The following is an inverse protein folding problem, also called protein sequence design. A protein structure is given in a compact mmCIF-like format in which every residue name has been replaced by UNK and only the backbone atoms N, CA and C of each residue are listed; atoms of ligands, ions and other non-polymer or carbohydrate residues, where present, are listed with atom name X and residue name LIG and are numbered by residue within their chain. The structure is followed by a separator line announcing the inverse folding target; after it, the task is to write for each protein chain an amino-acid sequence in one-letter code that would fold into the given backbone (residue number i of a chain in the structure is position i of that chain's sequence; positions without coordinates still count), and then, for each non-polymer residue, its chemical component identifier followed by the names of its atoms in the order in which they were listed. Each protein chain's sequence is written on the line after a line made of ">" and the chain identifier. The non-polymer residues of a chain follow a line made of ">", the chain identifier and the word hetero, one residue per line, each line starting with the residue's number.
data_IF_254295640573
#
_entry.id   IF_254295640573
#
_cell.length_a   1.000
_cell.length_b   1.000
_cell.length_c   1.000
_cell.angle_alpha   90.00
_cell.angle_beta   90.00
_cell.angle_gamma   90.00
#
_symmetry.space_group_name_H-M   'P 1'
#
loop_
_entity.id
_entity.type
_entity.pdbx_description
1 polymer ?
#
# COMPACT_ATOMS: atom_id res chain seq x y z
N UNK A 1 -21.01 -37.99 16.70
CA UNK A 1 -21.11 -37.11 17.67
C UNK A 1 -22.47 -36.67 18.41
N UNK A 2 -22.44 -36.98 19.16
CA UNK A 2 -24.15 -36.82 19.95
C UNK A 2 -24.91 -35.34 19.86
N UNK A 3 -25.93 -34.77 19.66
CA UNK A 3 -26.34 -33.82 19.51
C UNK A 3 -26.42 -32.59 21.11
N UNK A 4 -26.65 -33.67 21.85
CA UNK A 4 -26.85 -33.29 23.40
C UNK A 4 -24.82 -32.81 23.43
N UNK A 5 -23.88 -33.04 22.92
CA UNK A 5 -22.68 -32.41 23.76
C UNK A 5 -22.54 -31.35 22.86
N UNK A 6 -22.45 -31.31 21.82
CA UNK A 6 -22.74 -30.07 21.25
C UNK A 6 -23.33 -28.88 21.30
N UNK A 7 -24.77 -28.93 22.23
CA UNK A 7 -25.30 -27.96 23.19
C UNK A 7 -24.65 -27.62 24.17
N UNK A 8 -23.85 -28.13 24.74
CA UNK A 8 -23.40 -27.89 26.00
C UNK A 8 -22.04 -26.79 25.66
N UNK A 9 -21.52 -27.11 25.05
CA UNK A 9 -20.30 -26.58 24.11
C UNK A 9 -20.37 -24.69 23.53
N UNK A 10 -21.55 -24.88 23.11
CA UNK A 10 -21.83 -23.65 21.99
C UNK A 10 -22.30 -22.32 22.98
N UNK A 11 -22.63 -22.53 24.86
CA UNK A 11 -23.05 -21.59 25.42
C UNK A 11 -21.63 -21.11 26.00
N UNK A 12 -20.41 -21.50 26.18
CA UNK A 12 -19.51 -20.81 27.18
C UNK A 12 -18.36 -20.43 26.49
N UNK A 13 -18.42 -20.68 24.38
CA UNK A 13 -17.44 -20.49 23.87
C UNK A 13 -17.24 -19.02 23.13
N UNK A 14 -17.45 -17.81 24.24
CA UNK A 14 -16.78 -16.86 23.64
C UNK A 14 -15.41 -16.39 23.08
N UNK A 15 -14.55 -16.80 23.89
CA UNK A 15 -12.83 -17.12 24.00
C UNK A 15 -12.68 -18.03 23.39
N UNK A 16 -11.57 -17.95 22.10
CA UNK A 16 -9.72 -18.71 21.81
C UNK A 16 -9.73 -20.02 22.02
N UNK A 17 -10.68 -20.95 21.71
CA UNK A 17 -9.50 -22.40 21.56
C UNK A 17 -9.79 -23.03 20.11
N UNK A 18 -8.72 -23.93 19.87
CA UNK A 18 -9.16 -24.92 18.39
C UNK A 18 -9.09 -26.18 19.12
N UNK A 19 -10.19 -26.83 18.65
CA UNK A 19 -10.44 -28.45 18.74
C UNK A 19 -10.12 -29.33 17.85
N UNK A 20 -9.64 -30.19 18.21
CA UNK A 20 -9.11 -31.18 17.69
C UNK A 20 -10.12 -32.37 17.54
N UNK A 21 -10.74 -33.27 16.99
CA UNK A 21 -11.52 -34.28 17.20
C UNK A 21 -10.59 -35.48 16.40
N UNK A 22 -10.62 -36.78 17.06
CA UNK A 22 -10.00 -38.22 16.61
C UNK A 22 -11.02 -38.78 16.08
N UNK A 23 -11.00 -39.16 14.54
CA UNK A 23 -12.22 -40.28 14.36
C UNK A 23 -11.64 -41.56 14.22
N UNK A 24 -12.45 -42.54 14.26
CA UNK A 24 -11.75 -44.05 14.74
C UNK A 24 -10.71 -44.71 13.47
N UNK A 25 -10.55 -43.94 12.32
CA UNK A 25 -9.64 -44.40 11.73
C UNK A 25 -8.13 -43.45 11.23
N UNK A 26 -8.00 -42.92 12.63
CA UNK A 26 -6.90 -42.81 12.92
C UNK A 26 -6.39 -40.94 11.69
N UNK A 27 -7.17 -40.16 11.22
CA UNK A 27 -7.46 -38.82 10.21
C UNK A 27 -7.73 -37.72 10.99
N UNK A 28 -6.95 -36.81 11.43
CA UNK A 28 -7.19 -35.82 12.22
C UNK A 28 -7.99 -34.57 11.73
N UNK A 29 -9.28 -33.77 11.95
CA UNK A 29 -10.05 -32.78 11.88
C UNK A 29 -10.16 -31.86 12.59
N UNK A 30 -8.88 -30.95 12.18
CA UNK A 30 -8.77 -29.31 12.99
C UNK A 30 -10.00 -28.39 12.66
N UNK A 31 -11.01 -27.97 13.85
CA UNK A 31 -11.67 -26.94 13.17
C UNK A 31 -11.18 -25.70 14.09
N UNK A 32 -10.60 -24.63 13.36
CA UNK A 32 -10.40 -23.64 13.62
C UNK A 32 -11.16 -22.91 13.56
N UNK A 33 -11.65 -21.92 15.03
CA UNK A 33 -12.86 -20.68 15.21
C UNK A 33 -12.30 -19.34 14.68
N UNK A 34 -11.96 -18.56 14.03
CA UNK A 34 -10.95 -17.36 14.45
C UNK A 34 -12.19 -16.05 15.11
N UNK A 35 -11.56 -15.37 15.80
CA UNK A 35 -12.21 -14.17 16.08
C UNK A 35 -13.15 -12.91 15.10
N UNK A 36 -12.84 -13.85 13.56
CA UNK A 36 -13.64 -12.84 12.66
C UNK A 36 -14.45 -13.99 11.65
N UNK A 37 -14.93 -14.59 12.43
CA UNK A 37 -15.76 -15.92 11.92
C UNK A 37 -15.34 -16.37 10.05
N UNK A 38 -14.01 -17.41 10.49
CA UNK A 38 -13.90 -18.17 9.62
C UNK A 38 -13.88 -19.76 9.82
N UNK A 39 -15.05 -20.60 9.19
CA UNK A 39 -14.83 -22.05 9.82
C UNK A 39 -13.32 -22.43 8.60
N UNK A 40 -12.81 -23.05 9.00
CA UNK A 40 -11.64 -24.04 7.67
C UNK A 40 -11.37 -25.26 8.39
N UNK A 41 -11.90 -26.48 7.23
CA UNK A 41 -11.65 -27.80 7.73
C UNK A 41 -10.64 -28.42 6.19
N UNK A 42 -9.97 -28.67 7.18
CA UNK A 42 -8.55 -29.43 6.44
C UNK A 42 -9.12 -31.02 6.52
N UNK A 43 -8.14 -31.37 5.57
CA UNK A 43 -9.00 -33.28 4.79
C UNK A 43 -7.75 -33.48 4.48
N UNK A 44 -7.64 -34.97 4.42
CA UNK A 44 -6.26 -35.21 3.21
C UNK A 44 -7.34 -36.43 2.22
N UNK A 45 -6.88 -36.42 0.81
CA UNK A 45 -7.58 -36.28 -0.19
C UNK A 45 -8.33 -37.72 -0.18
N UNK A 46 -8.41 -38.80 0.56
CA UNK A 46 -9.15 -39.79 0.40
C UNK A 46 -10.41 -40.15 0.99
N UNK A 47 -11.01 -39.23 1.46
CA UNK A 47 -12.13 -39.63 2.08
C UNK A 47 -13.19 -38.50 1.73
N UNK A 48 -13.17 -38.15 0.10
CA UNK A 48 -14.07 -36.93 -0.31
C UNK A 48 -15.62 -37.66 -0.07
N UNK A 49 -15.99 -38.56 -0.03
CA UNK A 49 -17.27 -39.14 -0.47
C UNK A 49 -18.05 -38.62 1.78
N UNK A 50 -17.01 -39.20 2.33
CA UNK A 50 -18.21 -38.91 3.61
C UNK A 50 -17.71 -37.73 4.37
N UNK A 51 -16.80 -36.69 3.93
CA UNK A 51 -16.77 -35.41 3.97
C UNK A 51 -18.17 -34.49 3.53
N UNK A 52 -18.70 -35.37 2.28
CA UNK A 52 -20.14 -34.53 2.17
C UNK A 52 -20.76 -34.66 2.35
N UNK A 53 -21.43 -35.71 3.21
CA UNK A 53 -22.64 -36.00 4.23
C UNK A 53 -22.53 -35.60 5.32
N UNK A 54 -20.98 -35.36 5.75
CA UNK A 54 -20.81 -34.26 6.88
C UNK A 54 -21.17 -32.90 7.02
N UNK A 55 -20.12 -32.30 5.70
CA UNK A 55 -20.58 -30.93 5.52
C UNK A 55 -22.34 -30.99 5.24
N UNK A 56 -22.97 -31.80 4.51
CA UNK A 56 -24.55 -31.65 4.53
C UNK A 56 -24.98 -31.56 5.79
N UNK A 57 -25.19 -32.30 6.88
CA UNK A 57 -25.21 -32.15 8.38
C UNK A 57 -24.93 -31.08 8.97
N UNK A 58 -23.61 -30.33 9.27
CA UNK A 58 -23.03 -29.01 9.33
C UNK A 58 -23.79 -27.84 8.69
N UNK A 59 -24.29 -28.17 7.30
CA UNK A 59 -25.07 -27.07 6.80
C UNK A 59 -26.76 -27.14 7.45
N UNK A 60 -27.10 -28.32 7.64
CA UNK A 60 -28.34 -28.23 8.05
C UNK A 60 -28.08 -27.77 9.64
N UNK A 61 -27.58 -27.89 10.75
CA UNK A 61 -27.38 -27.61 11.65
C UNK A 61 -26.82 -26.06 12.20
N UNK A 62 -26.16 -25.12 10.81
CA UNK A 62 -26.07 -24.15 10.92
C UNK A 62 -27.03 -23.24 10.40
N UNK A 63 -28.20 -23.59 9.08
CA UNK A 63 -29.41 -23.12 8.65
C UNK A 63 -30.20 -22.93 10.11
N UNK A 64 -30.36 -24.09 11.04
CA UNK A 64 -31.32 -24.14 11.50
C UNK A 64 -30.86 -23.23 13.42
N UNK A 65 -29.52 -22.63 13.16
CA UNK A 65 -29.12 -21.78 14.05
C UNK A 65 -29.08 -20.55 13.71
N UNK A 66 -28.90 -20.08 12.18
CA UNK A 66 -29.43 -19.03 11.99
C UNK A 66 -31.37 -18.92 11.90
N UNK A 67 -31.70 -19.72 11.61
CA UNK A 67 -33.36 -19.94 11.92
C UNK A 67 -33.82 -19.24 12.86
N UNK A 68 -32.87 -19.78 14.11
CA UNK A 68 -33.46 -19.68 15.56
C UNK A 68 -32.87 -18.14 16.00
N UNK A 69 -31.78 -17.62 15.43
CA UNK A 69 -31.15 -16.22 15.63
C UNK A 69 -31.77 -15.28 15.23
N UNK A 70 -32.31 -15.72 13.82
CA UNK A 70 -33.02 -14.44 12.89
C UNK A 70 -33.87 -14.05 13.17
N UNK A 71 -34.64 -14.61 14.54
CA UNK A 71 -35.88 -13.95 15.20
C UNK A 71 -35.77 -13.51 16.51
N UNK A 72 -34.25 -12.79 16.63
CA UNK A 72 -34.19 -12.11 17.79
C UNK A 72 -33.32 -10.90 17.20
N UNK A 73 -32.64 -10.87 16.23
CA UNK A 73 -31.45 -9.72 16.22
C UNK A 73 -31.40 -9.55 14.51
N UNK A 74 -31.89 -8.53 14.01
CA UNK A 74 -32.12 -8.37 12.21
C UNK A 74 -30.32 -7.86 11.61
N UNK A 75 -29.67 -7.63 12.17
CA UNK A 75 -27.59 -7.46 12.26
C UNK A 75 -27.10 -8.21 12.61
N UNK A 76 -26.34 -9.06 11.12
CA UNK A 76 -25.50 -9.52 11.16
C UNK A 76 -24.76 -10.67 10.20
N UNK A 77 -25.14 -10.76 9.04
CA UNK A 77 -25.31 -12.11 8.32
C UNK A 77 -25.09 -11.90 6.85
N UNK A 78 -24.30 -11.16 6.44
CA UNK A 78 -23.94 -11.15 5.10
C UNK A 78 -22.44 -11.74 5.01
N UNK A 79 -22.07 -11.89 5.67
CA UNK A 79 -20.42 -12.38 4.71
C UNK A 79 -19.71 -14.13 5.24
N UNK A 80 -20.62 -15.23 4.63
CA UNK A 80 -20.86 -16.17 4.99
C UNK A 80 -20.38 -17.12 3.43
N UNK A 81 -19.19 -16.64 3.05
CA UNK A 81 -18.85 -17.56 1.75
C UNK A 81 -18.43 -19.01 2.01
N UNK A 82 -19.17 -20.29 1.73
CA UNK A 82 -18.81 -21.19 1.25
C UNK A 82 -18.33 -21.90 0.30
N UNK A 83 -16.87 -21.92 0.19
CA UNK A 83 -16.18 -21.96 -0.93
C UNK A 83 -16.52 -23.70 -1.70
N UNK A 84 -17.05 -23.06 -2.64
CA UNK A 84 -17.53 -24.13 -3.85
C UNK A 84 -16.30 -25.01 -4.39
N UNK A 85 -15.67 -25.38 -4.66
CA UNK A 85 -14.33 -26.43 -5.09
C UNK A 85 -14.79 -26.79 -6.72
N UNK A 86 -15.71 -26.13 -7.55
CA UNK A 86 -16.49 -26.27 -8.66
C UNK A 86 -16.24 -25.17 -9.72
N UNK A 87 -15.43 -24.18 -9.34
CA UNK A 87 -15.15 -23.48 -10.70
C UNK A 87 -13.71 -22.86 -10.59
N UNK A 88 -13.18 -23.77 -11.14
CA UNK A 88 -11.75 -23.12 -11.96
C UNK A 88 -11.66 -22.29 -12.61
N UNK A 89 -12.96 -21.43 -13.54
CA UNK A 89 -13.55 -20.92 -14.08
C UNK A 89 -13.97 -18.96 -13.72
N UNK A 90 -13.61 -18.81 -12.53
CA UNK A 90 -13.97 -17.26 -12.14
C UNK A 90 -12.71 -16.48 -12.36
N UNK A 91 -13.05 -15.46 -13.96
CA UNK A 91 -12.16 -14.98 -13.93
C UNK A 91 -11.70 -14.07 -13.01
N UNK A 92 -10.12 -13.64 -12.59
CA UNK A 92 -10.41 -12.52 -11.93
C UNK A 92 -11.32 -11.26 -11.96
N UNK A 93 -11.50 -11.23 -10.89
CA UNK A 93 -12.21 -10.01 -10.42
C UNK A 93 -11.20 -8.93 -10.75
N UNK A 94 -10.79 -7.94 -11.62
CA UNK A 94 -10.21 -6.56 -11.60
C UNK A 94 -10.26 -5.84 -10.50
N UNK A 95 -9.60 -5.24 -9.72
CA UNK A 95 -9.51 -4.50 -8.39
C UNK A 95 -10.22 -3.16 -8.86
N UNK A 96 -11.45 -2.57 -8.31
CA UNK A 96 -12.11 -1.63 -8.72
C UNK A 96 -10.99 -0.31 -9.33
N UNK A 97 -10.38 -0.40 -9.22
CA UNK A 97 -9.49 0.94 -9.76
C UNK A 97 -8.81 0.08 -11.22
N UNK A 98 -8.92 -0.69 -11.51
CA UNK A 98 -8.68 -1.51 -13.01
C UNK A 98 -10.06 -1.04 -13.50
N UNK A 99 -11.41 -1.34 -13.09
CA UNK A 99 -12.44 -1.67 -14.18
C UNK A 99 -12.41 0.36 -14.47
N UNK A 100 -12.50 0.28 -16.12
CA UNK A 100 -12.56 1.37 -16.91
C UNK A 100 -14.16 2.12 -17.23
N UNK A 101 -14.90 1.03 -15.65
CA UNK A 101 -16.24 1.21 -16.06
C UNK A 101 -16.62 2.21 -14.82
N UNK A 102 -16.56 3.79 -15.28
CA UNK A 102 -16.87 4.85 -14.40
C UNK A 102 -18.53 4.70 -13.87
N UNK A 103 -17.97 3.81 -12.19
CA UNK A 103 -19.18 3.83 -11.48
C UNK A 103 -19.55 5.06 -11.30
N UNK A 104 -21.10 5.76 -11.19
CA UNK A 104 -21.79 6.73 -11.02
C UNK A 104 -21.20 7.61 -9.22
N UNK A 105 -20.02 8.48 -9.37
CA UNK A 105 -19.69 8.71 -8.26
C UNK A 105 -21.11 9.73 -7.44
N UNK A 106 -21.36 9.22 -6.72
CA UNK A 106 -22.53 10.23 -6.04
C UNK A 106 -21.48 10.96 -5.18
N UNK A 107 -22.56 12.31 -5.43
CA UNK A 107 -21.78 13.66 -5.77
C UNK A 107 -20.78 13.63 -4.40
N UNK A 108 -19.26 14.42 -4.46
CA UNK A 108 -18.72 14.75 -3.47
C UNK A 108 -19.38 15.72 -2.72
N UNK A 109 -20.50 15.60 -2.41
CA UNK A 109 -21.10 16.20 -1.42
C UNK A 109 -20.84 16.78 -0.26
N UNK A 110 -20.45 17.63 -0.23
CA UNK A 110 -19.67 18.95 1.04
C UNK A 110 -17.90 18.83 1.32
N UNK A 111 -17.55 18.11 0.55
CA UNK A 111 -16.09 17.74 0.27
C UNK A 111 -15.41 18.85 -0.77
N UNK A 112 -14.46 19.43 -0.87
CA UNK A 112 -13.42 20.30 -1.45
C UNK A 112 -12.05 19.49 -1.55
N UNK A 113 -11.89 19.70 -2.42
CA UNK A 113 -10.12 19.11 -3.10
C UNK A 113 -8.98 20.33 -3.23
N UNK A 114 -8.10 20.90 -2.33
CA UNK A 114 -7.17 21.80 -2.82
C UNK A 114 -5.88 21.11 -3.21
N UNK A 115 -5.04 21.66 -4.10
CA UNK A 115 -4.17 21.28 -4.39
C UNK A 115 -2.59 22.02 -3.96
N UNK A 116 -2.08 21.61 -2.92
CA UNK A 116 -0.48 22.53 -2.92
C UNK A 116 0.66 22.38 -3.85
N UNK A 117 1.32 23.07 -4.28
CA UNK A 117 2.14 23.97 -5.18
C UNK A 117 3.09 22.56 -5.94
N UNK A 118 3.67 21.64 -4.51
CA UNK A 118 4.51 20.37 -4.56
C UNK A 118 3.96 19.71 -6.13
N UNK A 119 3.07 19.49 -6.41
CA UNK A 119 2.32 18.51 -7.72
C UNK A 119 1.15 18.59 -7.85
N UNK A 120 0.52 19.93 -8.90
CA UNK A 120 -0.69 20.22 -9.12
C UNK A 120 -1.29 19.19 -10.14
N UNK A 121 -0.56 18.33 -11.08
CA UNK A 121 -0.29 17.74 -12.19
C UNK A 121 -1.08 16.14 -11.27
N UNK A 122 -0.73 15.89 -10.74
CA UNK A 122 -1.25 14.70 -9.82
C UNK A 122 -2.78 15.06 -9.14
N UNK A 123 -2.58 16.15 -8.50
CA UNK A 123 -4.03 16.92 -8.20
C UNK A 123 -5.14 16.86 -8.77
N UNK A 124 -4.36 17.38 -10.19
CA UNK A 124 -5.18 17.29 -11.28
C UNK A 124 -5.98 15.92 -12.03
N UNK A 125 -5.50 15.00 -12.11
CA UNK A 125 -6.02 13.78 -12.55
C UNK A 125 -6.39 13.17 -11.27
N UNK A 126 -5.82 13.41 -9.88
CA UNK A 126 -7.25 12.80 -8.61
C UNK A 126 -8.58 13.64 -9.34
N UNK A 127 -8.95 14.90 -8.97
CA UNK A 127 -9.86 15.37 -9.35
C UNK A 127 -10.61 15.29 -10.91
N UNK A 128 -9.61 14.75 -11.97
CA UNK A 128 -10.55 13.99 -13.18
C UNK A 128 -11.52 13.13 -12.83
N UNK A 129 -10.48 11.88 -12.12
CA UNK A 129 -11.18 10.25 -11.72
C UNK A 129 -12.39 10.87 -10.83
N UNK A 130 -12.33 11.89 -9.76
CA UNK A 130 -13.65 11.82 -8.73
C UNK A 130 -14.25 12.65 -9.95
N UNK A 131 -14.33 13.22 -10.98
CA UNK A 131 -15.43 13.96 -11.43
C UNK A 131 -15.85 15.41 -11.10
N UNK A 132 -14.51 15.95 -10.31
CA UNK A 132 -14.65 17.38 -9.43
C UNK A 132 -14.19 18.25 -9.80
N UNK A 133 -13.78 19.31 -9.55
CA UNK A 133 -12.52 20.35 -9.92
C UNK A 133 -12.02 20.65 -8.48
N UNK A 134 -10.90 21.08 -8.63
CA UNK A 134 -9.76 21.55 -7.63
C UNK A 134 -10.65 23.04 -6.88
N UNK A 135 -10.52 23.40 -6.09
CA UNK A 135 -10.84 24.76 -5.14
C UNK A 135 -9.94 25.45 -5.05
N UNK A 136 -10.38 26.56 -5.22
CA UNK A 136 -8.90 27.65 -5.97
C UNK A 136 -8.72 27.99 -4.25
N UNK A 137 -7.37 28.26 -4.69
CA UNK A 137 -6.15 28.67 -3.46
C UNK A 137 -5.64 29.20 -4.34
N UNK A 138 -4.62 30.56 -3.46
CA UNK A 138 -3.87 31.47 -4.17
C UNK A 138 -2.38 31.35 -2.86
N UNK A 139 -1.46 30.69 -4.17
CA UNK A 139 -0.05 29.86 -3.35
C UNK A 139 0.89 30.77 -3.99
N UNK A 140 1.90 31.21 -3.05
CA UNK A 140 2.75 32.68 -3.72
C UNK A 140 3.99 32.63 -2.60
N UNK A 141 5.07 32.98 -2.79
CA UNK A 141 6.04 33.31 -2.37
C UNK A 141 6.50 34.80 -1.88
N UNK A 142 6.68 35.50 -0.92
CA UNK A 142 6.82 37.00 -0.53
C UNK A 142 8.37 36.62 -1.23
N UNK A 143 8.85 37.85 -1.44
CA UNK A 143 10.12 38.16 -2.14
C UNK A 143 11.10 37.79 -0.75
N UNK A 144 11.21 37.63 0.10
CA UNK A 144 12.35 36.91 1.20
C UNK A 144 11.98 34.90 1.37
N UNK A 145 11.22 34.75 0.32
CA UNK A 145 10.86 33.52 0.10
C UNK A 145 9.73 32.61 1.28
N UNK A 146 9.05 33.32 2.22
CA UNK A 146 8.16 33.39 2.78
C UNK A 146 7.00 32.52 1.99
N UNK A 147 5.84 31.22 2.77
CA UNK A 147 4.96 31.23 1.93
C UNK A 147 3.48 32.01 2.15
N UNK A 148 2.99 32.38 1.07
CA UNK A 148 1.74 33.04 1.23
C UNK A 148 0.63 32.43 1.22
N UNK A 149 -0.46 32.41 1.40
CA UNK A 149 -1.91 31.00 1.02
C UNK A 149 -2.99 32.02 1.58
N UNK A 150 -4.05 31.59 0.36
CA UNK A 150 -4.68 32.34 0.89
C UNK A 150 -6.30 31.41 -0.11
N UNK A 151 -7.20 30.79 0.67
CA UNK A 151 -8.54 30.09 0.20
C UNK A 151 -9.19 31.03 -0.79
N UNK A 152 -10.12 30.72 -1.96
CA UNK A 152 -10.83 31.94 -2.48
C UNK A 152 -12.14 31.15 -2.36
N UNK A 153 -12.08 29.52 -2.48
CA UNK A 153 -13.49 29.13 -1.74
C UNK A 153 -14.06 29.31 -0.33
N UNK A 154 -15.36 29.42 -0.10
CA UNK A 154 -15.79 29.08 1.22
C UNK A 154 -15.17 27.51 1.57
N UNK A 155 -14.43 27.34 2.84
CA UNK A 155 -14.58 25.90 3.26
C UNK A 155 -14.85 25.50 4.85
N UNK A 156 -16.21 26.55 4.88
CA UNK A 156 -17.02 26.46 6.32
C UNK A 156 -17.94 25.31 6.28
N UNK A 157 -17.55 24.42 6.89
CA UNK A 157 -18.32 23.10 7.52
C UNK A 157 -18.03 22.16 6.59
N UNK A 158 -17.24 22.22 5.53
CA UNK A 158 -16.91 20.68 4.50
C UNK A 158 -15.81 20.25 4.79
N UNK A 159 -15.67 18.64 4.52
CA UNK A 159 -14.59 17.79 4.36
C UNK A 159 -13.92 18.56 3.53
N UNK A 160 -13.00 18.98 3.80
CA UNK A 160 -11.28 19.80 3.37
C UNK A 160 -10.24 18.37 2.96
N UNK A 161 -9.66 18.55 1.73
CA UNK A 161 -8.81 16.90 1.35
C UNK A 161 -7.76 18.17 0.84
N UNK A 162 -6.55 18.11 1.04
CA UNK A 162 -5.31 18.84 0.81
C UNK A 162 -4.10 17.79 0.20
N UNK A 163 -4.13 17.56 -0.89
CA UNK A 163 -3.09 17.25 -1.63
C UNK A 163 -1.39 17.95 -1.85
N UNK A 164 -0.88 17.66 -0.74
CA UNK A 164 0.26 17.88 -1.22
C UNK A 164 1.95 17.03 -0.77
N UNK A 165 2.12 16.66 -1.74
CA UNK A 165 3.93 15.89 -1.19
C UNK A 165 4.58 16.57 -0.76
N UNK A 166 5.49 16.24 0.20
CA UNK A 166 6.32 17.07 1.03
C UNK A 166 7.75 16.59 0.28
N UNK A 167 7.42 16.23 -1.22
CA UNK A 167 8.75 16.35 -1.77
C UNK A 167 9.30 17.53 -2.04
N UNK A 168 11.08 17.39 -2.73
CA UNK A 168 11.79 18.64 -3.03
C UNK A 168 10.71 20.05 -3.50
N UNK A 169 11.03 21.12 -2.96
CA UNK A 169 12.04 21.77 -1.99
C UNK A 169 11.09 21.63 -0.53
N UNK A 170 11.78 20.29 0.24
CA UNK A 170 10.96 19.95 1.30
C UNK A 170 10.43 20.51 2.17
N UNK A 171 11.40 21.57 3.02
CA UNK A 171 11.07 22.70 3.75
C UNK A 171 9.78 23.49 3.42
N UNK A 172 9.96 24.06 2.13
CA UNK A 172 8.78 24.91 1.89
C UNK A 172 7.77 24.31 1.61
N UNK A 173 7.50 22.71 0.82
CA UNK A 173 6.46 22.16 0.88
C UNK A 173 5.66 21.58 2.26
N UNK A 174 6.52 21.01 3.00
CA UNK A 174 5.95 21.07 4.47
C UNK A 174 5.19 22.38 5.26
N UNK A 175 6.27 23.39 5.01
CA UNK A 175 5.37 24.80 5.49
C UNK A 175 4.15 25.08 4.96
N UNK A 176 4.29 25.07 3.81
CA UNK A 176 3.03 25.30 2.69
C UNK A 176 1.91 24.10 3.07
N UNK A 177 2.35 23.20 3.42
CA UNK A 177 1.07 22.20 3.81
C UNK A 177 0.28 22.56 5.60
N UNK A 178 1.55 22.70 6.23
CA UNK A 178 1.52 23.28 7.90
C UNK A 178 0.38 24.55 7.79
N UNK A 179 0.74 25.45 6.89
CA UNK A 179 -0.54 26.81 6.77
C UNK A 179 -1.59 26.64 6.24
N UNK A 180 -1.40 25.53 5.27
CA UNK A 180 -3.14 25.06 4.28
C UNK A 180 -3.92 24.31 5.26
N UNK A 181 -3.15 23.51 6.43
CA UNK A 181 -4.26 22.50 7.66
C UNK A 181 -4.31 23.85 8.65
N UNK A 182 -3.56 24.33 9.37
CA UNK A 182 -3.84 25.44 10.22
C UNK A 182 -5.23 26.48 9.45
N UNK A 183 -4.89 27.13 8.39
CA UNK A 183 -6.24 27.78 7.39
C UNK A 183 -7.34 27.44 7.95
N UNK A 184 -7.25 25.90 7.47
CA UNK A 184 -8.54 25.46 7.02
C UNK A 184 -9.26 25.12 8.73
N UNK A 185 -8.39 24.59 9.48
CA UNK A 185 -8.70 24.93 10.95
C UNK A 185 -9.77 26.22 11.08
N UNK A 186 -8.83 27.38 11.14
CA UNK A 186 -8.94 28.70 11.57
C UNK A 186 -10.36 29.18 11.16
N UNK A 187 -10.51 28.50 9.42
CA UNK A 187 -11.80 28.75 8.59
C UNK A 187 -13.10 27.90 9.15
N UNK A 188 -12.80 27.09 10.17
CA UNK A 188 -14.08 26.29 10.58
C UNK A 188 -14.10 25.32 9.04
N UNK A 189 -13.74 24.82 9.17
CA UNK A 189 -13.36 23.17 7.94
C UNK A 189 -14.17 21.92 8.81
N UNK A 190 -14.91 21.45 8.36
CA UNK A 190 -15.46 20.22 9.41
C UNK A 190 -14.69 18.84 9.62
N UNK A 191 -14.01 18.50 8.09
CA UNK A 191 -12.44 17.35 8.55
C UNK A 191 -11.63 18.09 7.50
N UNK A 192 -10.47 17.99 7.89
CA UNK A 192 -9.45 18.55 7.48
C UNK A 192 -8.20 17.11 7.41
N UNK A 193 -8.19 16.72 5.82
CA UNK A 193 -7.51 15.09 5.35
C UNK A 193 -6.36 15.83 4.93
N UNK A 194 -5.01 15.52 5.44
CA UNK A 194 -3.70 15.79 4.40
C UNK A 194 -3.54 14.28 3.74
N UNK A 195 -3.52 14.63 2.56
CA UNK A 195 -3.03 13.80 1.70
C UNK A 195 -1.83 13.80 1.41
N UNK A 196 -0.46 13.28 1.51
CA UNK A 196 0.62 13.28 1.34
C UNK A 196 1.43 12.25 0.19
N UNK A 197 1.60 12.34 -0.49
CA UNK A 197 1.58 11.11 -1.20
C UNK A 197 3.20 10.59 -1.32
N UNK A 198 4.05 12.23 -1.04
CA UNK A 198 5.21 11.70 -0.60
C UNK A 198 5.51 12.12 0.74
N UNK A 199 5.79 11.64 1.74
CA UNK A 199 6.25 11.90 2.78
C UNK A 199 7.61 12.65 3.31
N UNK A 200 8.05 13.75 3.21
CA UNK A 200 9.57 14.20 3.83
C UNK A 200 9.78 13.48 4.81
N UNK A 201 11.46 13.96 5.23
CA UNK A 201 11.76 13.29 6.51
C UNK A 201 12.04 11.46 6.74
N UNK A 202 11.02 11.26 6.23
CA UNK A 202 11.11 9.61 6.25
C UNK A 202 11.65 8.62 6.57
N UNK A 203 13.10 9.12 5.84
CA UNK A 203 14.07 7.77 6.37
C UNK A 203 14.67 8.42 7.58
N UNK A 204 14.17 9.53 8.37
CA UNK A 204 15.05 9.54 9.91
C UNK A 204 13.81 9.15 10.84
N UNK A 205 13.33 7.93 11.01
CA UNK A 205 12.48 7.55 11.35
C UNK A 205 13.08 6.92 12.82
N UNK A 206 14.13 6.71 13.06
CA UNK A 206 14.87 6.26 14.66
C UNK A 206 16.03 6.58 14.68
N UNK A 207 16.24 6.26 16.17
CA UNK A 207 17.73 7.07 16.08
C UNK A 207 18.81 5.92 15.66
N UNK A 208 19.70 5.70 14.77
CA UNK A 208 20.96 4.87 14.18
C UNK A 208 22.09 5.54 15.20
N UNK A 209 22.33 6.79 15.52
CA UNK A 209 23.09 7.11 16.54
C UNK A 209 23.20 7.68 17.76
N UNK A 210 23.59 7.66 18.99
CA UNK A 210 23.28 9.17 20.05
C UNK A 210 23.33 10.56 19.21
N UNK A 211 22.65 11.17 19.87
CA UNK A 211 22.24 12.94 19.23
C UNK A 211 22.10 13.46 18.51
N UNK A 212 21.11 11.97 17.69
CA UNK A 212 20.10 12.51 16.56
C UNK A 212 18.73 12.48 16.46
N UNK A 213 18.01 13.44 15.70
CA UNK A 213 16.47 13.72 15.93
C UNK A 213 16.30 12.47 15.27
N UNK A 214 14.74 12.30 15.81
CA UNK A 214 13.33 11.13 15.04
C UNK A 214 12.90 12.30 14.04
N UNK A 215 13.44 13.09 12.95
CA UNK A 215 12.50 14.13 12.27
C UNK A 215 11.21 12.91 11.56
N UNK A 216 11.24 12.49 11.44
CA UNK A 216 9.93 11.60 10.78
C UNK A 216 8.48 11.99 11.80
N UNK A 217 8.72 11.77 13.08
CA UNK A 217 7.91 12.16 14.75
C UNK A 217 8.09 13.19 14.76
N UNK A 218 8.97 14.31 14.38
CA UNK A 218 8.77 15.83 14.48
C UNK A 218 7.85 16.29 13.66
N UNK A 219 7.45 15.79 12.52
CA UNK A 219 6.90 16.46 11.29
C UNK A 219 5.63 15.94 11.25
N UNK A 220 5.05 14.74 11.96
CA UNK A 220 4.00 14.19 12.28
C UNK A 220 3.49 14.84 13.34
N UNK A 221 4.01 15.10 14.37
CA UNK A 221 3.78 16.32 15.42
C UNK A 221 3.34 17.55 14.96
N UNK A 222 4.35 17.70 14.37
CA UNK A 222 3.82 19.30 13.59
C UNK A 222 2.57 19.14 12.99
N UNK A 223 1.99 18.47 11.76
CA UNK A 223 1.14 18.15 10.87
C UNK A 223 0.38 17.84 11.91
N UNK A 224 0.03 16.70 12.95
CA UNK A 224 -0.95 17.24 14.14
C UNK A 224 -1.23 18.50 14.67
N UNK A 225 -0.10 19.15 15.38
CA UNK A 225 -0.75 20.27 15.99
C UNK A 225 -1.46 21.60 15.24
N UNK A 226 -0.98 21.32 13.66
CA UNK A 226 -1.61 22.25 12.66
C UNK A 226 -3.46 21.87 12.40
N UNK A 227 -3.76 20.46 13.16
CA UNK A 227 -5.01 20.50 13.61
C UNK A 227 -5.82 19.48 12.11
N UNK A 228 -4.88 18.91 11.30
CA UNK A 228 -5.30 17.88 10.69
C UNK A 228 -6.14 16.51 11.54
N UNK A 229 -7.33 15.93 10.63
CA UNK A 229 -8.17 15.01 11.20
C UNK A 229 -7.91 14.08 10.84
N UNK A 230 -7.35 13.13 9.76
CA UNK A 230 -6.54 12.28 8.82
C UNK A 230 -5.52 12.45 8.25
N UNK A 231 -4.68 11.43 8.19
CA UNK A 231 -3.38 11.51 7.00
C UNK A 231 -3.47 10.80 5.95
N UNK A 232 -3.70 10.21 4.93
CA UNK A 232 -3.69 9.79 3.76
C UNK A 232 -2.05 9.65 3.26
N UNK A 233 -1.24 8.79 3.25
CA UNK A 233 -0.32 8.94 2.93
C UNK A 233 -0.12 7.34 1.64
N UNK A 234 1.44 7.14 1.13
CA UNK A 234 1.66 6.12 0.38
C UNK A 234 2.89 5.58 0.33
N UNK A 235 3.00 4.14 0.43
CA UNK A 235 4.19 3.84 0.88
C UNK A 235 5.16 4.28 2.19
N UNK A 236 4.88 4.67 2.84
CA UNK A 236 5.31 5.14 4.08
C UNK A 236 7.16 3.90 3.94
N UNK A 237 8.28 5.51 4.48
CA UNK A 237 9.51 4.49 4.32
C UNK A 237 9.58 3.52 5.35
N UNK A 238 8.59 3.66 6.12
CA UNK A 238 8.52 2.30 7.58
C UNK A 238 7.21 2.32 8.22
N UNK A 239 6.82 1.36 8.42
CA UNK A 239 5.51 1.16 9.08
C UNK A 239 4.87 1.84 10.34
N UNK A 240 6.18 2.14 11.51
CA UNK A 240 6.16 2.90 12.41
C UNK A 240 5.83 4.41 12.47
N UNK A 241 6.36 4.88 11.57
CA UNK A 241 5.46 6.20 10.71
C UNK A 241 4.69 6.45 11.17
N UNK A 242 3.33 6.07 10.77
CA UNK A 242 2.41 5.98 11.23
C UNK A 242 1.78 6.06 13.00
N UNK A 243 2.21 5.12 13.55
CA UNK A 243 2.54 5.15 14.97
C UNK A 243 3.05 6.37 15.85
N UNK A 244 3.88 7.47 14.89
CA UNK A 244 4.23 9.21 15.35
C UNK A 244 2.69 9.70 15.44
N UNK A 245 1.93 9.42 14.64
CA UNK A 245 0.67 10.49 15.10
C UNK A 245 -0.31 9.69 16.18
N UNK A 246 -0.43 10.95 16.79
CA UNK A 246 -1.50 10.59 17.86
C UNK A 246 -2.45 9.66 17.83
N UNK A 247 -3.49 9.14 18.43
CA UNK A 247 -4.27 7.86 18.40
C UNK A 247 -5.85 9.24 17.98
N UNK A 248 -5.73 10.28 17.85
CA UNK A 248 -6.69 11.40 16.83
C UNK A 248 -6.57 11.37 15.66
N UNK A 249 -5.45 11.36 15.27
CA UNK A 249 -5.23 11.56 13.74
C UNK A 249 -4.66 10.02 12.66
N UNK A 250 -5.85 9.66 12.42
CA UNK A 250 -5.39 8.12 11.96
C UNK A 250 -4.63 8.26 10.59
N UNK A 251 -3.90 7.28 10.37
CA UNK A 251 -3.22 7.60 8.51
C UNK A 251 -3.31 6.22 8.26
N UNK A 252 -4.04 6.50 6.85
CA UNK A 252 -4.11 5.45 5.91
C UNK A 252 -3.03 5.40 4.78
N UNK A 253 -2.07 4.26 5.12
CA UNK A 253 -0.92 4.19 4.52
C UNK A 253 -1.20 3.00 3.04
N UNK A 254 -1.48 4.06 1.41
CA UNK A 254 -2.13 3.19 0.72
C UNK A 254 -0.61 2.54 -0.26
N UNK A 255 -0.83 1.64 -0.55
CA UNK A 255 0.13 0.76 -1.06
C UNK A 255 0.55 0.92 -2.95
N UNK A 256 1.17 1.73 -3.26
CA UNK A 256 1.05 1.63 -4.86
C UNK A 256 1.98 0.32 -5.39
N UNK A 257 2.56 -0.49 -4.59
CA UNK A 257 3.34 -1.59 -5.41
C UNK A 257 2.34 -2.46 -6.25
N UNK A 258 0.88 -2.46 -5.74
CA UNK A 258 -0.21 -3.02 -6.80
C UNK A 258 -0.04 -2.30 -7.85
N UNK A 259 0.25 -1.22 -8.33
CA UNK A 259 0.22 -0.51 -9.76
C UNK A 259 1.88 -0.69 -10.68
N UNK A 260 2.63 -1.11 -9.26
CA UNK A 260 3.66 -2.15 -10.11
C UNK A 260 3.80 -3.51 -10.59
N UNK A 261 2.74 -4.10 -9.71
CA UNK A 261 2.52 -5.59 -9.72
C UNK A 261 1.90 -5.38 -11.57
N UNK A 262 0.75 -4.84 -11.65
CA UNK A 262 0.23 -4.51 -12.69
C UNK A 262 0.61 -4.40 -14.07
N UNK A 263 2.25 -3.17 -14.07
CA UNK A 263 2.57 -3.21 -15.52
C UNK A 263 3.75 -4.11 -15.19
N UNK A 264 4.37 -4.79 -14.07
CA UNK A 264 5.21 -5.81 -14.31
C UNK A 264 4.78 -7.25 -15.04
N UNK A 265 3.56 -7.50 -14.49
CA UNK A 265 2.55 -8.87 -14.82
C UNK A 265 2.09 -8.59 -16.18
N UNK A 266 2.27 -7.53 -17.01
CA UNK A 266 1.80 -7.14 -18.43
C UNK A 266 3.34 -7.28 -19.06
N UNK A 267 4.31 -7.33 -18.46
CA UNK A 267 5.96 -7.58 -18.95
C UNK A 267 6.33 -9.38 -19.38
N UNK A 268 6.77 -9.71 -20.60
CA UNK A 268 7.55 -10.56 -20.80
C UNK A 268 8.41 -11.20 -20.03
N UNK A 269 8.67 -11.49 -18.72
CA UNK A 269 9.29 -11.95 -17.87
C UNK A 269 9.98 -13.56 -18.26
N UNK A 270 11.04 -13.44 -18.09
CA UNK A 270 11.86 -15.06 -18.30
C UNK A 270 12.92 -14.83 -16.71
N UNK A 271 11.94 -16.27 -16.11
CA UNK A 271 12.16 -16.73 -14.67
C UNK A 271 12.19 -15.85 -13.11
N UNK A 272 11.29 -14.59 -13.23
CA UNK A 272 11.28 -13.36 -12.59
C UNK A 272 11.78 -13.62 -11.33
N UNK A 273 13.05 -12.60 -10.24
CA UNK A 273 13.33 -12.78 -9.47
C UNK A 273 13.44 -11.46 -8.86
N UNK A 274 12.97 -11.60 -7.38
CA UNK A 274 12.87 -9.97 -6.78
C UNK A 274 13.77 -10.09 -6.14
N UNK A 275 14.27 -8.95 -6.31
CA UNK A 275 15.85 -8.43 -5.33
C UNK A 275 15.34 -7.39 -4.40
N UNK A 276 15.72 -7.53 -3.18
CA UNK A 276 15.69 -6.66 -2.05
C UNK A 276 17.23 -5.87 -2.43
N UNK A 277 17.19 -4.35 -2.02
CA UNK A 277 18.50 -4.13 -2.50
C UNK A 277 19.11 -3.64 -1.04
N UNK A 278 18.49 -4.28 0.15
CA UNK A 278 18.91 -4.25 1.18
C UNK A 278 18.04 -5.14 2.27
N UNK A 279 18.83 -5.72 3.66
CA UNK A 279 17.90 -6.42 4.69
C UNK A 279 16.63 -5.63 5.19
N UNK A 280 16.63 -4.27 5.03
CA UNK A 280 15.09 -3.60 5.82
C UNK A 280 14.20 -3.63 4.59
N UNK A 281 14.74 -3.74 2.99
CA UNK A 281 13.40 -4.00 1.81
C UNK A 281 12.80 -5.19 1.80
N UNK A 282 13.13 -6.62 2.69
CA UNK A 282 13.08 -7.95 2.04
C UNK A 282 12.07 -7.91 2.61
N UNK A 283 11.17 -7.41 3.25
CA UNK A 283 9.38 -7.39 3.74
C UNK A 283 8.79 -6.94 2.31
N UNK A 284 9.10 -6.08 1.63
CA UNK A 284 8.98 -5.25 0.56
C UNK A 284 8.96 -6.26 -0.70
N UNK A 285 9.96 -6.23 -1.12
CA UNK A 285 10.49 -7.78 -1.66
C UNK A 285 9.46 -8.63 -1.84
N UNK A 286 9.28 -9.18 -0.46
CA UNK A 286 8.69 -10.63 -0.64
C UNK A 286 7.02 -10.08 -0.85
N UNK A 287 6.17 -8.91 -0.11
CA UNK A 287 5.16 -8.65 -0.62
C UNK A 287 4.94 -8.63 -2.07
N UNK A 288 6.22 -8.00 -3.04
CA UNK A 288 5.89 -7.80 -4.30
C UNK A 288 6.05 -9.59 -5.07
N UNK A 289 6.93 -10.28 -4.67
CA UNK A 289 7.02 -11.65 -5.15
C UNK A 289 5.59 -12.30 -5.08
N UNK A 290 5.20 -12.38 -3.78
CA UNK A 290 3.85 -13.48 -3.70
C UNK A 290 2.70 -12.28 -4.10
N UNK A 291 2.89 -10.80 -4.85
CA UNK A 291 2.04 -10.34 -5.67
C UNK A 291 2.01 -10.85 -6.96
N UNK A 292 3.22 -10.78 -7.60
CA UNK A 292 3.15 -11.40 -8.96
C UNK A 292 3.16 -12.85 -8.82
N UNK A 293 3.11 -13.75 -7.97
CA UNK A 293 2.73 -15.19 -7.75
C UNK A 293 1.05 -14.96 -7.78
N UNK A 294 0.61 -14.13 -7.13
CA UNK A 294 -0.90 -14.46 -7.19
C UNK A 294 -1.26 -13.89 -8.63
N UNK A 295 -0.94 -13.14 -9.35
CA UNK A 295 -1.43 -12.85 -10.58
C UNK A 295 -0.75 -13.52 -11.91
N UNK A 296 -0.37 -15.20 -11.56
CA UNK A 296 -0.05 -16.46 -12.25
C UNK A 296 1.34 -16.23 -12.73
N UNK A 297 2.35 -15.34 -12.24
CA UNK A 297 3.37 -15.41 -12.82
C UNK A 297 3.77 -16.50 -11.53
N UNK A 298 3.57 -17.66 -11.80
CA UNK A 298 4.15 -19.07 -10.94
C UNK A 298 5.75 -19.01 -10.82
N UNK A 299 6.04 -19.59 -10.17
CA UNK A 299 7.53 -19.56 -9.56
C UNK A 299 8.46 -18.23 -9.74
N UNK A 300 8.26 -17.09 -9.23
CA UNK A 300 8.63 -15.82 -9.16
C UNK A 300 9.92 -16.48 -7.83
N UNK A 301 11.21 -16.12 -8.16
CA UNK A 301 12.52 -16.09 -7.15
C UNK A 301 12.27 -15.01 -6.56
N UNK A 302 13.48 -15.25 -5.16
CA UNK A 302 13.22 -13.92 -4.11
C UNK A 302 15.09 -14.12 -3.97
N UNK A 303 15.69 -12.71 -3.79
CA UNK A 303 17.08 -13.22 -3.15
C UNK A 303 17.19 -11.44 -2.65
N UNK A 304 18.15 -11.35 -2.48
CA UNK A 304 18.52 -10.13 -1.36
C UNK A 304 19.90 -10.04 -1.52
N UNK A 305 20.40 -8.53 -1.95
CA UNK A 305 21.59 -8.05 -2.04
C UNK A 305 22.22 -7.58 -0.11
N UNK A 306 23.46 -7.76 0.66
CA UNK A 306 23.90 -7.24 1.64
C UNK A 306 24.82 -6.48 1.19
N UNK A 307 24.78 -5.27 1.85
CA UNK A 307 26.06 -4.14 2.00
C UNK A 307 26.44 -4.61 3.55
N UNK A 308 28.08 -4.79 2.69
CA UNK A 308 29.08 -4.90 3.41
C UNK A 308 30.09 -3.76 4.10
N UNK A 309 29.74 -2.77 4.78
CA UNK A 309 30.78 -1.72 5.04
C UNK A 309 32.02 -1.86 5.94
N UNK A 310 33.12 -2.16 4.81
CA UNK A 310 34.43 -2.45 5.94
C UNK A 310 35.46 -1.26 5.65
N UNK A 311 35.00 0.07 5.60
CA UNK A 311 35.88 0.92 6.37
C UNK A 311 35.06 2.07 5.57
N UNK A 312 35.44 3.53 6.38
CA UNK A 312 35.45 4.53 5.66
C UNK A 312 36.25 5.11 3.89
N UNK A 313 35.86 5.11 3.15
CA UNK A 313 36.73 4.82 2.12
C UNK A 313 37.14 3.83 1.08
N UNK A 314 36.52 2.69 1.36
CA UNK A 314 36.27 1.21 0.60
C UNK A 314 35.24 1.04 -0.20
N UNK A 315 35.63 0.25 -1.49
CA UNK A 315 34.39 0.36 -2.28
C UNK A 315 32.92 -0.55 -1.55
N UNK A 316 32.20 -0.01 -1.46
CA UNK A 316 31.26 -0.95 -0.49
C UNK A 316 31.08 -2.24 -1.21
N UNK A 317 31.20 -3.54 -0.95
CA UNK A 317 31.02 -4.96 -1.62
C UNK A 317 28.99 -5.28 -1.34
N UNK A 318 28.85 -5.75 -2.49
CA UNK A 318 27.52 -6.25 -1.66
C UNK A 318 27.58 -7.56 -2.16
N UNK A 319 26.91 -8.44 -1.15
CA UNK A 319 27.16 -9.69 -1.55
C UNK A 319 25.74 -10.13 -1.77
N UNK A 320 25.40 -11.59 -2.97
CA UNK A 320 23.70 -11.43 -3.35
C UNK A 320 24.03 -12.68 -2.49
N UNK A 321 22.79 -12.72 -2.05
CA UNK A 321 21.84 -13.90 -1.14
C UNK A 321 20.90 -14.75 -1.97
N UNK A 322 20.66 -16.07 -2.55
CA UNK A 322 19.79 -16.30 -3.63
C UNK A 322 20.74 -16.30 -5.07
N UNK A 323 19.38 -16.75 -5.82
CA UNK A 323 20.00 -16.78 -6.95
C UNK A 323 19.39 -15.88 -8.09
N UNK A 324 20.23 -15.43 -9.09
CA UNK A 324 19.77 -15.12 -10.27
C UNK A 324 20.15 -14.68 -11.45
N UNK A 325 21.08 -16.21 -11.50
CA UNK A 325 21.56 -16.77 -12.75
C UNK A 325 20.24 -17.19 -13.69
N UNK A 326 20.71 -16.38 -15.27
CA UNK A 326 19.73 -16.63 -16.41
C UNK A 326 18.52 -16.27 -15.75
N UNK A 327 18.08 -15.28 -15.11
CA UNK A 327 16.66 -14.76 -14.77
C UNK A 327 16.64 -13.09 -15.30
N UNK A 328 15.44 -12.38 -15.46
CA UNK A 328 14.71 -11.12 -15.38
C UNK A 328 14.90 -10.88 -13.84
N UNK A 329 15.39 -10.06 -13.98
CA UNK A 329 15.28 -9.26 -12.01
C UNK A 329 14.94 -8.06 -12.16
N UNK A 330 13.29 -8.21 -10.87
CA UNK A 330 13.41 -6.56 -10.28
C UNK A 330 13.71 -6.43 -9.30
N UNK A 331 14.46 -5.21 -9.14
CA UNK A 331 14.90 -4.59 -7.49
C UNK A 331 13.57 -4.11 -7.30
N UNK A 332 13.15 -3.83 -5.96
CA UNK A 332 12.29 -3.29 -5.60
C UNK A 332 12.32 -2.54 -4.21
N UNK A 333 11.91 -1.21 -4.31
CA UNK A 333 12.52 -0.90 -3.13
C UNK A 333 11.07 0.38 -3.12
N UNK A 334 11.48 1.43 -1.52
CA UNK A 334 10.26 2.64 -1.69
C UNK A 334 10.55 3.56 -2.40
N UNK A 335 12.05 4.47 -2.75
CA UNK A 335 12.39 5.30 -3.06
C UNK A 335 13.54 5.30 -4.19
N UNK A 336 14.23 5.65 -4.96
CA UNK A 336 15.48 6.27 -5.82
C UNK A 336 15.40 7.85 -5.55
N UNK A 337 17.01 7.66 -4.95
CA UNK A 337 17.16 9.13 -5.01
C UNK A 337 18.33 9.87 -5.43
N UNK A 338 19.36 9.10 -5.00
CA UNK A 338 21.02 9.70 -5.74
C UNK A 338 21.06 8.53 -7.12
N UNK A 339 20.75 7.40 -6.65
CA UNK A 339 21.15 5.95 -8.14
C UNK A 339 21.81 5.47 -7.29
N UNK A 340 23.10 5.74 -6.47
CA UNK A 340 24.27 5.09 -6.47
C UNK A 340 24.40 3.53 -5.88
N UNK A 341 23.19 3.04 -5.20
CA UNK A 341 23.09 1.75 -4.40
C UNK A 341 22.25 0.92 -5.80
N UNK A 342 21.26 1.50 -6.44
CA UNK A 342 20.40 1.09 -7.26
C UNK A 342 21.31 0.22 -8.28
N UNK A 343 22.33 1.45 -8.87
CA UNK A 343 23.13 1.34 -9.90
C UNK A 343 24.13 0.09 -9.54
N UNK A 344 24.92 0.23 -8.58
CA UNK A 344 25.71 -0.28 -8.07
C UNK A 344 25.41 -1.65 -7.39
N UNK A 345 23.74 -1.72 -6.95
CA UNK A 345 22.99 -3.31 -6.99
C UNK A 345 22.82 -3.91 -8.52
N UNK A 346 22.15 -3.42 -9.74
CA UNK A 346 22.16 -3.71 -10.85
C UNK A 346 23.39 -4.20 -11.44
N UNK A 347 24.60 -3.39 -11.24
CA UNK A 347 25.89 -4.00 -11.57
C UNK A 347 26.37 -5.33 -11.39
N UNK A 348 26.02 -5.40 -9.87
CA UNK A 348 26.60 -6.69 -8.74
C UNK A 348 25.41 -7.62 -9.69
N UNK A 349 24.03 -7.46 -9.97
CA UNK A 349 22.95 -9.02 -10.36
C UNK A 349 24.11 -9.09 -11.63
N UNK A 350 24.21 -7.84 -12.74
CA UNK A 350 24.85 -8.36 -13.83
C UNK A 350 25.86 -9.48 -13.95
N UNK A 351 27.32 -9.29 -12.43
CA UNK A 351 28.01 -9.81 -12.52
C UNK A 351 27.71 -11.30 -12.44
N UNK A 352 26.17 -11.67 -11.35
CA UNK A 352 25.72 -12.90 -11.13
C UNK A 352 24.96 -13.79 -12.12
N UNK A 353 25.21 -12.97 -13.61
CA UNK A 353 24.50 -13.76 -14.68
C UNK A 353 23.01 -13.19 -14.68
N UNK A 354 22.37 -12.17 -14.19
CA UNK A 354 21.71 -12.47 -14.76
C UNK A 354 20.68 -11.14 -15.99
N UNK A 355 20.04 -11.74 -16.73
CA UNK A 355 19.70 -11.70 -17.67
C UNK A 355 19.14 -9.86 -18.63
N UNK A 356 18.37 -9.52 -17.68
CA UNK A 356 17.60 -8.24 -17.86
C UNK A 356 17.69 -7.77 -16.07
N UNK A 357 18.03 -6.51 -16.19
CA UNK A 357 17.66 -6.13 -14.93
C UNK A 357 16.72 -4.64 -14.67
N UNK A 358 15.42 -4.30 -13.71
CA UNK A 358 14.92 -3.78 -13.83
C UNK A 358 14.30 -3.12 -12.43
N UNK A 359 13.83 -1.86 -11.98
CA UNK A 359 13.56 -1.50 -10.88
C UNK A 359 12.39 -0.84 -10.66
N UNK A 360 12.26 -1.11 -9.73
CA UNK A 360 10.41 -0.75 -9.12
C UNK A 360 10.24 0.20 -7.90
N UNK A 361 10.21 1.53 -8.20
CA UNK A 361 9.98 2.45 -6.40
C UNK A 361 9.15 2.84 -6.57
N UNK A 362 8.16 3.27 -5.39
CA UNK A 362 7.25 4.36 -5.29
C UNK A 362 7.86 5.63 -5.70
N UNK A 363 8.45 5.87 -5.02
CA UNK A 363 8.85 7.35 -4.95
C UNK A 363 10.27 7.26 -5.98
N UNK A 364 10.08 8.70 -6.84
CA UNK A 364 11.59 8.78 -7.61
C UNK A 364 11.92 9.84 -7.32
N UNK A 365 12.58 10.56 -6.68
CA UNK A 365 13.04 11.78 -6.09
C UNK A 365 14.30 11.96 -6.76
N UNK A 366 14.69 11.68 -7.51
CA UNK A 366 16.33 11.28 -8.70
C UNK A 366 16.89 12.58 -8.41
N UNK A 367 17.84 12.46 -7.12
CA UNK A 367 18.28 14.14 -6.70
C UNK A 367 20.02 13.70 -7.40
N UNK A 368 20.56 15.16 -7.31
CA UNK A 368 21.88 15.03 -7.95
C UNK A 368 22.31 14.32 -9.40
N UNK A 369 23.35 13.44 -9.42
CA UNK A 369 23.80 12.99 -10.24
C UNK A 369 22.94 11.25 -10.99
N UNK A 370 21.40 11.54 -10.07
CA UNK A 370 20.97 10.07 -10.33
C UNK A 370 20.31 9.93 -11.57
N UNK A 371 20.31 10.91 -12.57
CA UNK A 371 19.92 10.59 -13.98
C UNK A 371 20.39 9.72 -14.54
N UNK A 372 21.98 10.33 -14.89
CA UNK A 372 23.31 10.32 -15.30
C UNK A 372 23.85 8.73 -15.02
N UNK A 373 23.71 8.25 -13.78
CA UNK A 373 24.07 7.02 -13.03
C UNK A 373 22.90 5.57 -13.64
N UNK A 374 21.51 6.54 -13.43
CA UNK A 374 20.68 5.67 -14.56
C UNK A 374 20.97 5.19 -16.04
N UNK A 375 21.50 6.25 -16.59
CA UNK A 375 21.57 5.95 -17.81
C UNK A 375 22.73 5.73 -18.27
N UNK A 376 23.65 5.73 -17.58
CA UNK A 376 25.04 4.84 -17.77
C UNK A 376 24.91 3.28 -16.92
N UNK A 377 23.82 3.26 -16.47
CA UNK A 377 23.93 1.92 -15.34
C UNK A 377 23.33 0.60 -16.75
N UNK A 378 23.55 -0.97 -16.18
CA UNK A 378 23.04 -2.25 -17.01
C UNK A 378 21.96 -2.30 -16.46
N UNK A 379 20.72 -1.00 -15.63
CA UNK A 379 19.09 -0.77 -15.91
C UNK A 379 19.18 -1.10 -17.17
N UNK A 380 17.92 -2.01 -17.23
CA UNK A 380 16.81 -2.25 -18.92
C UNK A 380 16.12 -1.38 -18.38
N UNK A 381 15.50 -1.07 -17.58
CA UNK A 381 14.40 -0.37 -16.82
C UNK A 381 14.08 0.51 -15.73
N UNK A 382 13.98 1.68 -14.98
CA UNK A 382 13.50 2.42 -13.91
C UNK A 382 11.63 2.63 -14.03
N UNK A 383 11.29 1.94 -13.45
CA UNK A 383 9.55 2.08 -12.88
C UNK A 383 9.67 2.60 -11.66
N UNK A 384 9.01 3.94 -11.80
CA UNK A 384 8.52 4.67 -10.60
C UNK A 384 7.28 4.93 -10.92
N UNK A 385 6.63 5.91 -9.65
CA UNK A 385 5.03 6.68 -10.00
C UNK A 385 5.08 8.09 -9.77
N UNK A 386 4.20 8.74 -10.03
CA UNK A 386 4.13 10.21 -10.08
C UNK A 386 3.21 11.05 -8.65
N UNK A 387 4.11 10.07 -7.46
CA UNK A 387 4.10 10.46 -5.97
C UNK A 387 4.77 11.94 -5.81
N UNK A 388 5.83 11.98 -6.61
CA UNK A 388 6.96 12.74 -6.60
C UNK A 388 6.89 13.92 -8.27
N UNK A 389 6.69 14.98 -8.02
CA UNK A 389 6.83 15.81 -9.71
C UNK A 389 8.22 15.28 -10.06
N UNK A 390 7.63 15.22 -11.71
CA UNK A 390 8.56 14.94 -12.50
C UNK A 390 9.45 16.83 -12.89
N UNK A 391 11.02 16.75 -13.31
CA UNK A 391 10.93 17.46 -14.30
C UNK A 391 11.55 16.89 -15.58
N UNK A 392 12.32 18.13 -16.26
CA UNK A 392 12.38 17.76 -17.99
C UNK A 392 13.84 16.67 -17.68
N UNK A 393 14.59 16.45 -17.07
CA UNK A 393 15.35 15.36 -16.82
C UNK A 393 15.29 14.10 -16.85
N UNK A 394 14.21 13.50 -15.80
CA UNK A 394 13.60 12.88 -15.43
C UNK A 394 12.66 12.33 -16.82
N UNK A 395 11.92 13.67 -17.45
CA UNK A 395 10.77 12.93 -18.43
C UNK A 395 11.49 12.80 -19.96
N UNK A 396 12.87 13.33 -19.98
CA UNK A 396 13.79 12.81 -21.32
C UNK A 396 14.32 11.45 -21.26
N UNK A 397 14.65 10.97 -19.77
CA UNK A 397 15.45 9.69 -19.34
C UNK A 397 15.00 8.69 -20.23
N UNK A 398 15.15 7.68 -21.25
CA UNK A 398 14.19 6.70 -21.86
C UNK A 398 14.10 5.67 -21.04
N UNK A 399 14.99 5.22 -19.95
CA UNK A 399 15.20 4.52 -18.56
C UNK A 399 14.12 4.42 -18.00
N UNK A 400 13.68 5.33 -17.42
CA UNK A 400 12.63 5.65 -16.71
C UNK A 400 10.98 5.95 -16.89
N UNK A 401 10.31 4.98 -16.30
CA UNK A 401 8.65 4.97 -17.07
C UNK A 401 7.93 5.30 -15.70
N UNK A 402 6.91 6.40 -15.43
CA UNK A 402 6.61 6.91 -14.59
C UNK A 402 5.14 6.39 -14.77
N UNK A 403 4.57 5.76 -13.26
CA UNK A 403 3.34 5.17 -13.13
C UNK A 403 2.44 6.02 -12.33
N UNK A 404 1.10 6.23 -12.32
CA UNK A 404 0.23 7.70 -11.97
C UNK A 404 -0.88 6.61 -10.50
N UNK A 405 -0.83 7.03 -9.33
CA UNK A 405 -1.03 6.73 -8.48
C UNK A 405 -2.22 7.25 -8.57
N UNK A 406 -2.80 8.30 -9.30
CA UNK A 406 -4.26 9.09 -9.49
C UNK A 406 -5.35 8.64 -9.00
N UNK A 407 -4.97 7.28 -9.44
CA UNK A 407 -6.72 6.43 -9.92
C UNK A 407 -6.55 5.52 -7.92
N UNK A 408 -5.33 4.93 -7.46
CA UNK A 408 -5.59 4.57 -6.43
C UNK A 408 -5.82 5.79 -4.78
N UNK A 409 -5.55 7.57 -5.27
CA UNK A 409 -5.69 8.30 -4.32
C UNK A 409 -6.79 9.01 -4.87
N UNK A 410 -7.91 8.81 -5.80
CA UNK A 410 -8.80 9.02 -5.80
C UNK A 410 -10.08 8.05 -5.14
N UNK A 411 -9.74 6.72 -5.55
CA UNK A 411 -10.70 5.84 -5.08
C UNK A 411 -10.47 6.06 -3.26
N UNK A 412 -8.98 6.15 -3.04
CA UNK A 412 -8.94 6.42 -1.46
C UNK A 412 -9.90 7.73 -1.01
N UNK A 413 -10.00 8.95 -1.53
CA UNK A 413 -10.71 10.10 -1.26
C UNK A 413 -12.27 9.91 -1.40
N UNK A 414 -12.38 9.02 -2.28
CA UNK A 414 -14.28 8.60 -2.57
C UNK A 414 -14.40 7.65 -1.24
N UNK A 415 -13.73 6.58 -1.15
CA UNK A 415 -14.23 6.17 -0.02
C UNK A 415 -13.91 6.69 1.41
N UNK A 416 -13.49 7.47 1.66
CA UNK A 416 -13.48 8.00 2.93
C UNK A 416 -14.55 8.95 3.09
N UNK A 417 -14.77 9.82 1.91
CA UNK A 417 -15.79 10.36 1.80
C UNK A 417 -17.56 9.99 1.96
N UNK A 418 -17.37 8.97 1.31
CA UNK A 418 -18.42 7.99 1.79
C UNK A 418 -18.74 6.75 2.92
N UNK A 419 -17.85 6.96 3.51
CA UNK A 419 -17.11 6.18 4.61
C UNK A 419 -17.32 4.77 4.58
N UNK A 420 -16.72 4.25 3.56
CA UNK A 420 -16.25 2.97 3.18
C UNK A 420 -15.17 2.43 3.43
N UNK A 421 -14.92 1.02 3.50
CA UNK A 421 -13.56 0.72 3.83
C UNK A 421 -12.69 0.80 2.93
N UNK A 422 -11.27 1.12 2.98
CA UNK A 422 -10.07 0.99 2.36
C UNK A 422 -9.45 -0.44 2.20
N UNK A 423 -10.43 -1.34 2.76
CA UNK A 423 -9.16 -2.62 3.02
C UNK A 423 -9.23 -2.96 1.72
N UNK A 424 -9.51 -3.24 0.85
CA UNK A 424 -9.08 -3.49 -0.66
C UNK A 424 -8.65 -2.81 -1.12
N UNK A 425 -8.41 -1.48 -0.71
CA UNK A 425 -6.65 -0.91 -2.01
C UNK A 425 -5.33 -1.64 -0.64
N UNK A 426 -5.63 -2.20 -0.02
CA UNK A 426 -4.75 -2.83 1.08
C UNK A 426 -4.34 -4.47 0.47
N UNK A 427 -5.02 -4.77 -0.55
CA UNK A 427 -5.34 -6.20 -0.27
C UNK A 427 -4.46 -6.93 -1.88
N UNK A 428 -3.54 -7.58 -1.66
CA UNK A 428 -2.64 -8.16 -2.73
C UNK A 428 -3.88 -9.04 -3.80
N UNK A 429 -5.15 -9.44 -3.19
CA UNK A 429 -5.97 -9.84 -3.84
C UNK A 429 -7.28 -9.02 -4.72
N UNK A 430 -6.66 -8.43 -5.68
CA UNK A 430 -7.85 -7.62 -6.27
C UNK A 430 -8.72 -8.27 -6.77
#
# INVERSE_FOLDING_TARGET
>A
MNYSAFKGYASNWINRKSILTKNGNGSRIALIASSGFGMYILSNEENRKELRSHCNNVKKCINNMIYQYNNKNKIFFENLVLCDTNNSNKGFRNPLWRSEEKRPIDKMENAIIFSGSSNPLLSKKITDHLSTTLGKVNLKRFADGEVSMQFLDSIRGKDVYIIQPTCPPVNENLIELLLMISTCRRASAKKITAVIPYYGYARQDRKLSSRVPISAADVARMIEAMGVDRVVAIDLHSGQIQGFFGPRVPVDNLEAQLIGLDYFTKKNLYKPVIVSPDAGGVYRARKFQDGLNYRGMSDCGIAMLIKQRSKPNEIEKMDLVGNVYDSDVIIVDDMIDTSGTLCEAAKQLKKHGARRVFAFATHGLFSGPAIDRIENSPLEEVVVTDTVKSNKNIDNCKKITKLSVSVLVADAIRRIQQKESLNDLFSMKG
#
